data_IF_015782592847
#
_entry.id   IF_015782592847
#
_cell.length_a   1.000
_cell.length_b   1.000
_cell.length_c   1.000
_cell.angle_alpha   90.00
_cell.angle_beta   90.00
_cell.angle_gamma   90.00
#
_symmetry.space_group_name_H-M   'P 1'
#
loop_
_entity.id
_entity.type
_entity.pdbx_description
1 polymer ?
#
# COMPACT_ATOMS: atom_id res chain seq x y z
N UNK A 1 -2.43 -15.52 5.31
CA UNK A 1 -3.12 -14.09 4.86
C UNK A 1 -2.48 -12.95 5.83
N UNK A 2 -1.89 -11.92 4.94
CA UNK A 2 -1.41 -10.76 5.13
C UNK A 2 -2.63 -9.33 5.70
N UNK A 3 -2.45 -8.52 6.73
CA UNK A 3 -3.18 -7.80 6.69
C UNK A 3 -3.41 -6.57 5.77
N UNK A 4 -4.72 -6.60 5.25
CA UNK A 4 -4.39 -6.02 3.90
C UNK A 4 -6.03 -4.66 4.16
N UNK A 5 -5.69 -3.61 3.83
CA UNK A 5 -6.73 -2.61 4.20
C UNK A 5 -7.32 -2.13 2.30
N UNK A 6 -8.69 -2.62 2.46
CA UNK A 6 -9.94 -2.46 1.51
C UNK A 6 -9.46 -0.70 1.26
N UNK A 7 -9.73 -0.48 0.07
CA UNK A 7 -9.65 0.94 -0.80
C UNK A 7 -11.35 1.80 0.16
N UNK A 8 -11.15 2.84 0.12
CA UNK A 8 -12.47 3.67 0.95
C UNK A 8 -12.91 4.03 -0.40
N UNK A 9 -14.10 3.38 -0.59
CA UNK A 9 -15.09 4.18 -1.88
C UNK A 9 -15.86 5.35 -1.50
N UNK A 10 -16.14 5.83 -0.28
CA UNK A 10 -17.06 6.91 0.16
C UNK A 10 -16.17 8.32 0.24
N UNK A 11 -14.50 7.76 0.08
CA UNK A 11 -13.45 9.12 0.30
C UNK A 11 -13.72 9.69 -1.07
N UNK A 12 -14.30 10.87 -1.59
CA UNK A 12 -14.36 11.59 -2.85
C UNK A 12 -13.28 11.95 -3.18
N UNK A 13 -12.33 11.92 -1.97
CA UNK A 13 -10.56 12.34 -2.71
C UNK A 13 -9.82 11.06 -2.77
N UNK A 14 -10.05 9.78 -2.68
CA UNK A 14 -9.35 8.93 -2.86
C UNK A 14 -10.32 8.35 -4.72
N UNK A 15 -11.62 8.81 -4.57
CA UNK A 15 -12.29 8.53 -6.00
C UNK A 15 -11.74 9.50 -7.10
N UNK A 16 -11.70 10.54 -6.85
CA UNK A 16 -10.59 11.73 -7.67
C UNK A 16 -9.60 11.05 -8.15
N UNK A 17 -8.41 11.03 -7.29
CA UNK A 17 -7.21 10.24 -7.28
C UNK A 17 -7.34 8.91 -8.47
N UNK A 18 -8.10 7.91 -8.12
CA UNK A 18 -8.73 7.25 -9.19
C UNK A 18 -9.04 6.89 -10.35
N UNK A 19 -9.89 8.09 -10.57
CA UNK A 19 -10.57 8.92 -11.96
C UNK A 19 -8.93 9.31 -12.64
N UNK A 20 -7.89 9.19 -12.19
CA UNK A 20 -7.20 10.39 -12.80
C UNK A 20 -5.79 8.60 -13.26
N UNK A 21 -6.22 7.57 -12.47
CA UNK A 21 -5.31 5.87 -12.93
C UNK A 21 -4.72 7.02 -11.27
N UNK A 22 -4.52 7.62 -10.49
CA UNK A 22 -3.79 7.57 -9.40
C UNK A 22 -3.89 6.91 -7.78
N UNK A 23 -3.38 6.87 -7.08
CA UNK A 23 -4.16 6.69 -5.54
C UNK A 23 -4.27 5.29 -5.01
N UNK A 24 -3.36 4.40 -5.61
CA UNK A 24 -3.45 2.66 -6.15
C UNK A 24 -2.86 2.71 -4.82
N UNK A 25 -1.99 3.28 -3.86
CA UNK A 25 -1.00 2.55 -2.80
C UNK A 25 -2.21 3.27 -1.61
N UNK A 26 -3.19 3.79 -1.12
CA UNK A 26 -3.80 3.76 -0.39
C UNK A 26 -4.25 2.77 0.36
N UNK A 27 -4.72 1.36 -0.53
CA UNK A 27 -4.97 0.63 -0.35
C UNK A 27 -3.77 -1.05 -0.37
N UNK A 28 -4.44 -1.78 0.39
CA UNK A 28 -3.46 -2.95 0.21
C UNK A 28 -2.90 -3.45 1.61
N UNK A 29 -1.52 -3.55 1.41
CA UNK A 29 -0.30 -3.79 2.54
C UNK A 29 0.15 -2.78 3.55
N UNK A 30 -0.21 -2.23 4.71
CA UNK A 30 0.65 -1.70 5.05
C UNK A 30 2.20 -1.55 4.80
N UNK A 31 2.81 -0.58 3.82
CA UNK A 31 4.16 -0.28 3.78
C UNK A 31 5.52 -1.12 4.62
N UNK A 32 4.87 0.14 5.72
CA UNK A 32 5.07 0.03 7.03
C UNK A 32 4.43 -0.61 8.35
N UNK A 33 5.13 -1.59 9.24
CA UNK A 33 6.60 -1.97 8.70
C UNK A 33 6.99 -3.25 8.10
N UNK A 34 6.03 -3.62 7.50
CA UNK A 34 5.95 -5.36 6.49
C UNK A 34 7.13 -5.10 5.49
N UNK A 35 7.11 -4.11 4.19
CA UNK A 35 7.50 -4.23 3.34
C UNK A 35 9.33 -3.73 3.68
N UNK A 36 8.39 -2.22 4.49
CA UNK A 36 10.60 -1.05 4.65
C UNK A 36 11.18 -1.59 5.14
N UNK A 37 10.53 -2.15 6.39
CA UNK A 37 11.49 -2.56 7.64
C UNK A 37 11.99 -4.24 7.59
N UNK A 38 11.10 -4.98 7.12
CA UNK A 38 11.17 -6.58 7.28
C UNK A 38 11.22 -7.14 5.81
N UNK A 39 11.25 -6.53 4.52
CA UNK A 39 11.69 -7.44 3.17
C UNK A 39 12.98 -6.54 2.63
N UNK A 40 12.63 -4.96 2.63
CA UNK A 40 13.96 -4.42 1.99
C UNK A 40 14.90 -4.67 2.53
N UNK A 41 15.36 -5.17 3.15
CA UNK A 41 16.38 -5.32 4.53
C UNK A 41 16.90 -6.87 3.75
N UNK A 42 16.13 -7.69 3.84
CA UNK A 42 16.38 -9.09 3.32
C UNK A 42 16.59 -8.79 1.89
N UNK A 43 16.11 -8.05 0.83
CA UNK A 43 16.22 -8.12 -0.60
C UNK A 43 17.24 -6.91 -0.64
N UNK A 44 17.77 -6.27 -0.16
CA UNK A 44 18.78 -5.27 -0.78
C UNK A 44 20.13 -6.09 -0.07
N UNK A 45 20.41 -7.08 1.07
CA UNK A 45 21.17 -7.51 1.67
C UNK A 45 21.50 -9.40 1.39
N UNK A 46 20.58 -9.40 0.65
CA UNK A 46 20.52 -10.78 0.38
C UNK A 46 20.67 -12.05 1.17
N UNK A 47 20.11 -11.92 2.02
CA UNK A 47 20.16 -12.65 3.10
C UNK A 47 18.80 -13.60 2.59
#
# INVERSE_FOLDING_TARGET
>A
MGVTKKPDLNDPVLRAKLAKGMGHNYYGEPAWPNDLLYIFPVVILGT
#
